data_IF_073890867969
#
_entry.id   IF_073890867969
#
_cell.length_a   1.000
_cell.length_b   1.000
_cell.length_c   1.000
_cell.angle_alpha   90.00
_cell.angle_beta   90.00
_cell.angle_gamma   90.00
#
_symmetry.space_group_name_H-M   'P 1'
#
loop_
_entity.id
_entity.type
_entity.pdbx_description
1 polymer ?
#
# COMPACT_ATOMS: atom_id res chain seq x y z
N UNK A 1 -13.23 -11.92 -6.56
CA UNK A 1 -12.83 -10.39 -5.80
C UNK A 1 -12.17 -9.54 -6.65
N UNK A 2 -12.57 -8.21 -7.07
CA UNK A 2 -12.12 -7.50 -7.73
C UNK A 2 -11.36 -6.48 -6.48
N UNK A 3 -10.39 -7.08 -5.95
CA UNK A 3 -9.83 -5.87 -5.49
C UNK A 3 -9.09 -5.04 -6.33
N UNK A 4 -9.75 -3.34 -6.41
CA UNK A 4 -9.38 -2.77 -7.22
C UNK A 4 -7.96 -2.49 -7.54
N UNK A 5 -7.21 -3.51 -8.67
CA UNK A 5 -6.05 -2.51 -9.38
C UNK A 5 -6.07 -1.62 -9.65
N UNK A 6 -7.29 -0.93 -9.49
CA UNK A 6 -7.20 0.58 -9.71
C UNK A 6 -6.44 1.24 -8.65
N UNK A 7 -6.84 0.34 -7.38
CA UNK A 7 -6.01 1.65 -6.35
C UNK A 7 -4.67 1.48 -6.11
N UNK A 8 -3.95 0.68 -6.70
CA UNK A 8 -2.87 0.70 -6.56
C UNK A 8 -2.23 1.43 -7.77
N UNK A 9 -2.60 0.83 -9.00
CA UNK A 9 -2.81 1.54 -9.99
C UNK A 9 -2.69 3.29 -10.16
N UNK A 10 -3.58 3.83 -9.35
CA UNK A 10 -4.19 4.84 -8.92
C UNK A 10 -2.75 5.67 -7.88
N UNK A 11 -2.20 4.75 -6.99
CA UNK A 11 -1.31 5.24 -6.19
C UNK A 11 0.11 5.69 -6.54
N UNK A 12 0.32 4.44 -7.42
CA UNK A 12 1.60 4.40 -9.06
C UNK A 12 1.80 5.64 -9.41
N UNK A 13 -0.17 6.08 -9.98
CA UNK A 13 -0.22 7.08 -10.93
C UNK A 13 0.04 8.48 -10.78
N UNK A 14 -0.65 8.53 -8.89
CA UNK A 14 -0.55 10.15 -8.17
C UNK A 14 1.10 10.37 -8.40
N UNK A 15 1.81 9.27 -7.57
CA UNK A 15 2.99 9.07 -7.04
C UNK A 15 3.94 9.74 -8.14
N UNK A 16 3.75 9.16 -9.50
CA UNK A 16 4.54 9.71 -10.49
C UNK A 16 4.46 11.71 -11.11
N UNK A 17 3.04 11.77 -10.54
CA UNK A 17 2.29 13.16 -10.99
C UNK A 17 2.47 14.05 -10.18
N UNK A 18 2.44 13.46 -8.87
CA UNK A 18 2.67 14.50 -7.72
C UNK A 18 4.75 14.95 -7.48
N UNK A 19 5.34 14.15 -8.56
CA UNK A 19 7.05 14.50 -8.27
C UNK A 19 7.59 13.87 -7.28
N UNK A 20 6.69 13.53 -6.35
CA UNK A 20 7.55 12.67 -4.93
C UNK A 20 8.78 11.73 -5.09
N UNK A 21 9.05 11.45 -6.08
CA UNK A 21 9.96 10.80 -7.04
C UNK A 21 10.87 11.35 -7.77
N UNK A 22 12.02 11.89 -7.46
CA UNK A 22 12.92 12.86 -7.39
C UNK A 22 13.76 12.35 -8.48
N UNK A 23 14.38 10.83 -8.04
CA UNK A 23 15.47 10.03 -8.66
C UNK A 23 14.79 9.16 -9.79
N UNK A 24 15.33 9.21 -11.29
CA UNK A 24 15.37 8.15 -12.03
C UNK A 24 15.63 6.73 -11.72
N UNK A 25 16.61 6.68 -10.18
CA UNK A 25 17.05 5.71 -9.22
C UNK A 25 15.79 5.14 -8.59
N UNK A 26 14.65 5.95 -7.60
CA UNK A 26 13.62 5.57 -6.92
C UNK A 26 12.89 5.71 -7.49
N UNK A 27 12.36 5.97 -9.33
CA UNK A 27 11.50 5.63 -10.50
C UNK A 27 11.46 4.02 -10.93
N UNK A 28 12.58 3.66 -10.78
CA UNK A 28 12.83 2.53 -11.18
C UNK A 28 12.91 1.43 -10.27
N UNK A 29 13.22 2.10 -8.76
CA UNK A 29 12.77 0.89 -7.74
C UNK A 29 11.74 0.79 -7.35
N UNK A 30 10.72 2.02 -7.57
CA UNK A 30 9.49 1.73 -7.56
C UNK A 30 9.03 0.99 -8.45
N UNK A 31 8.94 0.91 -10.00
CA UNK A 31 8.91 0.51 -11.11
C UNK A 31 8.58 -1.12 -10.47
N UNK A 32 10.08 -1.44 -9.97
CA UNK A 32 9.93 -3.10 -9.77
C UNK A 32 9.60 -3.46 -8.62
N UNK A 33 9.53 -2.63 -7.70
CA UNK A 33 8.87 -3.03 -6.40
C UNK A 33 7.12 -3.19 -7.16
N UNK A 34 6.42 -2.58 -7.59
CA UNK A 34 5.44 -2.39 -7.96
C UNK A 34 5.04 -3.75 -9.28
N UNK A 35 5.55 -4.23 -10.32
CA UNK A 35 6.23 -5.15 -10.92
C UNK A 35 6.48 -6.35 -9.95
N UNK A 36 6.82 -6.60 -9.47
CA UNK A 36 6.96 -7.99 -7.98
C UNK A 36 5.53 -8.22 -7.29
N UNK A 37 5.05 -6.85 -6.60
CA UNK A 37 3.81 -7.15 -6.19
C UNK A 37 2.82 -7.31 -6.99
N UNK A 38 2.89 -6.92 -8.29
CA UNK A 38 2.13 -7.15 -9.46
C UNK A 38 1.75 -8.59 -10.05
N UNK A 39 2.74 -9.52 -10.11
CA UNK A 39 3.10 -10.82 -10.69
C UNK A 39 2.72 -11.59 -9.38
N UNK A 40 2.81 -11.03 -7.83
CA UNK A 40 2.26 -11.88 -6.82
C UNK A 40 0.92 -11.40 -6.71
N UNK A 41 0.16 -10.87 -7.33
CA UNK A 41 -0.98 -10.89 -6.67
C UNK A 41 -1.98 -11.72 -8.31
N UNK A 42 -1.39 -11.11 -9.25
CA UNK A 42 -2.25 -12.21 -10.35
C UNK A 42 -1.52 -13.14 -11.64
N UNK A 43 -0.62 -13.22 -10.59
CA UNK A 43 0.24 -14.80 -11.44
C UNK A 43 0.55 -15.39 -10.30
N UNK A 44 -0.26 -16.55 -9.46
CA UNK A 44 0.58 -16.98 -8.48
C UNK A 44 0.65 -18.41 -8.57
N UNK A 45 0.14 -18.57 -9.89
CA UNK A 45 0.51 -20.31 -10.32
C UNK A 45 1.83 -20.65 -11.19
N UNK A 46 1.89 -19.15 -11.75
CA UNK A 46 3.23 -18.94 -12.99
C UNK A 46 4.52 -19.59 -12.41
N UNK A 47 5.23 -19.97 -13.31
CA UNK A 47 6.92 -19.90 -12.84
C UNK A 47 7.36 -19.01 -13.35
N UNK A 48 7.14 -17.69 -13.32
CA UNK A 48 7.69 -16.51 -12.77
C UNK A 48 7.17 -15.87 -11.47
N UNK A 49 6.74 -16.28 -10.92
CA UNK A 49 6.79 -16.04 -9.66
C UNK A 49 7.55 -17.11 -8.89
N UNK A 50 7.14 -18.68 -9.11
CA UNK A 50 8.36 -18.89 -8.91
C UNK A 50 9.98 -18.64 -8.44
N UNK A 51 9.98 -18.30 -9.89
CA UNK A 51 11.62 -17.87 -10.16
C UNK A 51 11.68 -16.56 -9.37
N UNK A 52 10.65 -15.46 -8.95
CA UNK A 52 10.73 -14.55 -7.94
C UNK A 52 11.28 -14.93 -6.56
N UNK A 53 10.74 -16.43 -5.98
CA UNK A 53 10.80 -16.67 -4.41
C UNK A 53 11.90 -18.12 -4.59
N UNK A 54 12.40 -18.72 -5.47
CA UNK A 54 12.85 -19.69 -5.39
C UNK A 54 14.46 -19.33 -5.42
N UNK A 55 14.71 -19.91 -4.73
CA UNK A 55 16.39 -19.73 -4.19
C UNK A 55 17.17 -20.70 -5.01
N UNK A 56 17.76 -20.25 -6.53
CA UNK A 56 18.66 -20.75 -7.13
C UNK A 56 19.84 -21.86 -6.37
N UNK A 57 20.15 -21.22 -5.45
CA UNK A 57 21.37 -22.19 -4.26
C UNK A 57 20.71 -22.90 -3.49
N UNK A 58 19.37 -22.77 -3.03
CA UNK A 58 18.38 -23.94 -2.24
C UNK A 58 17.53 -24.92 -2.91
N UNK A 59 17.41 -26.05 -2.97
CA UNK A 59 16.57 -26.33 -3.50
C UNK A 59 14.58 -26.40 -2.50
N UNK A 60 14.84 -26.38 -1.34
CA UNK A 60 14.19 -26.54 -0.79
C UNK A 60 13.86 -25.11 0.13
N UNK A 61 14.08 -23.96 -0.25
CA UNK A 61 13.96 -22.61 0.32
C UNK A 61 13.24 -21.72 -0.18
N UNK A 62 12.17 -21.61 0.07
CA UNK A 62 11.37 -20.19 -0.71
C UNK A 62 12.09 -18.64 0.58
N UNK A 63 12.76 -17.89 -0.37
CA UNK A 63 13.11 -16.54 0.21
C UNK A 63 11.99 -15.35 0.57
N UNK A 64 10.87 -15.85 0.67
CA UNK A 64 9.51 -15.17 1.04
C UNK A 64 10.16 -14.36 1.97
N UNK A 65 10.96 -14.83 3.33
CA UNK A 65 11.35 -14.19 4.58
C UNK A 65 13.02 -13.40 4.80
N UNK A 66 13.08 -13.18 2.95
CA UNK A 66 14.59 -12.68 2.53
C UNK A 66 14.68 -10.99 2.11
N UNK A 67 15.96 -10.93 1.94
CA UNK A 67 15.57 -9.40 1.15
C UNK A 67 16.05 -9.50 -0.01
N UNK A 68 15.55 -8.98 -1.08
CA UNK A 68 15.47 -8.88 -2.15
C UNK A 68 16.41 -8.03 -2.97
N UNK A 69 17.47 -8.75 -3.31
CA UNK A 69 18.44 -7.59 -3.92
C UNK A 69 18.24 -7.55 -5.68
N UNK A 70 18.24 -6.36 -5.69
CA UNK A 70 17.69 -5.39 -7.33
C UNK A 70 19.37 -4.71 -7.75
N UNK A 71 19.53 -5.24 -9.08
CA UNK A 71 20.61 -4.52 -9.11
C UNK A 71 19.81 -3.23 -10.31
N UNK A 72 20.24 -2.11 -10.01
CA UNK A 72 19.64 -0.73 -11.21
C UNK A 72 21.00 0.08 -11.27
N UNK A 73 21.19 -0.05 -12.46
CA UNK A 73 22.41 0.39 -12.99
C UNK A 73 23.70 -0.37 -12.40
N UNK A 74 24.62 0.21 -11.52
CA UNK A 74 25.42 -0.29 -11.18
C UNK A 74 25.24 0.02 -10.04
N UNK A 75 24.36 0.08 -9.11
CA UNK A 75 23.82 0.18 -7.63
C UNK A 75 23.30 -1.49 -7.18
N UNK A 76 23.62 -1.42 -5.90
CA UNK A 76 23.01 -2.90 -5.67
C UNK A 76 22.15 -2.34 -4.69
N UNK A 77 20.99 -2.72 -4.74
CA UNK A 77 19.55 -1.94 -4.19
C UNK A 77 18.82 -3.20 -2.98
N UNK A 78 19.07 -3.21 -1.67
CA UNK A 78 17.89 -4.51 -1.07
C UNK A 78 16.39 -3.55 -0.78
N UNK A 79 15.34 -4.69 -1.23
CA UNK A 79 14.49 -4.33 -0.44
C UNK A 79 13.83 -5.19 0.58
N UNK A 80 12.85 -4.68 1.69
CA UNK A 80 12.60 -5.18 2.40
C UNK A 80 14.24 -5.64 3.81
N UNK A 81 13.11 -6.53 5.01
CA UNK A 81 14.55 -6.05 6.00
C UNK A 81 14.89 -5.25 6.93
N UNK A 82 14.48 -3.98 7.02
CA UNK A 82 14.55 -3.06 7.71
C UNK A 82 13.75 -2.78 8.57
N UNK A 83 13.92 -2.47 9.90
CA UNK A 83 13.18 -1.75 10.97
C UNK A 83 12.53 -0.11 10.59
N UNK A 84 14.19 0.64 10.90
CA UNK A 84 13.53 2.32 10.47
C UNK A 84 14.99 2.53 9.79
N UNK A 85 13.90 3.42 9.05
CA UNK A 85 14.86 4.61 8.08
C UNK A 85 15.22 5.86 9.03
N UNK A 86 16.39 6.46 9.38
CA UNK A 86 16.81 7.40 10.25
C UNK A 86 17.49 8.32 9.10
N UNK A 87 17.00 9.42 8.87
CA UNK A 87 17.89 10.50 7.87
C UNK A 87 19.15 11.35 9.18
N UNK A 88 20.03 10.96 8.58
CA UNK A 88 21.56 11.57 8.83
C UNK A 88 21.55 12.75 7.78
N UNK A 89 22.02 13.89 8.55
CA UNK A 89 22.68 15.23 7.30
C UNK A 89 23.81 14.90 7.91
N UNK A 90 24.64 15.30 7.15
CA UNK A 90 26.33 15.35 6.92
C UNK A 90 26.59 16.71 6.41
N UNK A 91 27.08 17.94 6.86
CA UNK A 91 27.89 18.76 6.58
C UNK A 91 29.06 18.92 6.40
N UNK A 92 28.97 18.88 4.54
CA UNK A 92 30.96 18.50 3.99
C UNK A 92 31.18 20.38 4.36
N UNK A 93 31.90 20.34 5.03
CA UNK A 93 32.56 21.99 5.15
C UNK A 93 33.80 22.12 4.21
N UNK A 94 33.54 21.87 2.82
CA UNK A 94 34.71 22.73 1.75
C UNK A 94 34.63 24.01 1.82
N UNK A 95 36.28 24.63 1.89
CA UNK A 95 36.50 25.67 1.77
C UNK A 95 35.45 27.14 1.02
N UNK A 96 34.37 27.18 0.92
CA UNK A 96 33.73 28.07 -0.32
C UNK A 96 32.50 27.63 -0.27
N UNK A 97 31.96 26.41 0.24
CA UNK A 97 30.60 25.75 0.22
C UNK A 97 30.19 24.80 0.42
N UNK A 98 28.89 24.81 1.33
CA UNK A 98 28.62 24.17 2.41
C UNK A 98 27.29 23.06 1.60
N UNK A 99 27.95 21.78 1.11
CA UNK A 99 27.25 20.61 0.53
C UNK A 99 27.02 19.79 1.78
N UNK A 100 25.22 20.44 1.93
CA UNK A 100 24.55 19.57 2.76
C UNK A 100 24.38 17.90 1.78
N UNK A 101 24.96 16.81 2.32
CA UNK A 101 24.55 15.46 2.40
C UNK A 101 23.98 14.86 2.95
N UNK A 102 22.97 14.25 2.42
CA UNK A 102 21.78 13.34 3.15
C UNK A 102 21.73 12.43 2.98
N UNK A 103 22.68 10.99 4.03
CA UNK A 103 22.40 9.81 3.97
C UNK A 103 21.20 8.89 4.65
N UNK A 104 20.89 8.01 4.64
CA UNK A 104 19.36 7.49 5.70
C UNK A 104 20.45 6.09 6.29
N UNK A 105 20.30 5.40 7.41
CA UNK A 105 20.75 5.09 8.20
C UNK A 105 19.81 3.52 8.19
N UNK A 106 19.83 3.01 7.95
CA UNK A 106 19.15 1.85 7.84
C UNK A 106 19.33 0.25 9.37
N UNK A 107 18.69 0.13 9.58
CA UNK A 107 18.36 -1.00 10.90
C UNK A 107 17.75 -2.30 10.32
N UNK A 108 18.20 -3.12 10.60
CA UNK A 108 18.29 -4.34 10.04
C UNK A 108 17.05 -4.76 10.62
N UNK A 109 15.74 -5.58 9.85
CA UNK A 109 14.54 -6.12 10.44
C UNK A 109 14.48 -7.86 9.92
N UNK A 110 14.54 -8.70 10.86
CA UNK A 110 14.08 -9.85 10.62
C UNK A 110 12.77 -10.33 10.29
N UNK A 111 11.48 -8.84 10.12
CA UNK A 111 10.58 -9.65 10.43
C UNK A 111 9.83 -8.62 9.31
N UNK A 112 10.07 -7.83 8.91
CA UNK A 112 9.65 -6.66 7.62
C UNK A 112 10.21 -7.13 6.23
N UNK A 113 9.98 -7.91 5.82
CA UNK A 113 10.42 -8.48 4.70
C UNK A 113 9.35 -7.95 2.97
N UNK A 114 9.52 -7.71 2.03
CA UNK A 114 8.94 -7.37 1.24
C UNK A 114 7.72 -8.51 0.75
N UNK A 115 7.78 -9.42 1.20
CA UNK A 115 6.93 -10.50 0.99
C UNK A 115 7.18 -11.28 1.99
N UNK A 116 6.55 -12.09 3.18
CA UNK A 116 6.70 -12.64 4.43
C UNK A 116 5.79 -14.29 4.38
N UNK A 117 6.23 -15.18 4.81
CA UNK A 117 5.42 -16.51 5.12
C UNK A 117 4.52 -15.85 6.18
N UNK A 118 3.33 -16.40 6.15
CA UNK A 118 2.37 -16.12 7.30
C UNK A 118 2.10 -17.78 7.08
N UNK A 119 2.37 -17.88 8.70
CA UNK A 119 1.67 -19.22 9.35
C UNK A 119 0.12 -19.45 9.41
N UNK A 120 0.04 -17.85 9.24
CA UNK A 120 -2.27 -18.19 9.18
C UNK A 120 -2.78 -17.31 7.97
N UNK A 121 -3.01 -17.71 7.08
CA UNK A 121 -3.81 -17.54 5.67
C UNK A 121 -5.32 -17.02 6.53
N UNK A 122 -5.10 -15.35 7.06
CA UNK A 122 -6.36 -14.24 7.36
C UNK A 122 -6.94 -14.38 6.01
N UNK A 123 -7.92 -15.43 5.24
CA UNK A 123 -8.89 -15.35 4.21
C UNK A 123 -9.77 -14.43 5.06
N UNK A 124 -9.67 -13.15 4.39
CA UNK A 124 -10.82 -11.89 5.17
C UNK A 124 -12.02 -12.35 3.80
N UNK A 125 -12.51 -13.38 4.02
CA UNK A 125 -13.57 -13.93 3.72
C UNK A 125 -14.60 -12.80 4.45
N UNK A 126 -15.03 -11.39 3.23
CA UNK A 126 -15.96 -10.76 4.10
C UNK A 126 -17.41 -11.96 4.33
N UNK A 127 -17.43 -12.79 5.60
CA UNK A 127 -18.28 -13.38 5.92
C UNK A 127 -19.74 -12.95 5.64
N UNK A 128 -19.71 -11.57 6.24
CA UNK A 128 -20.86 -10.96 5.88
C UNK A 128 -20.82 -9.56 4.87
N UNK A 129 -21.80 -9.48 3.72
CA UNK A 129 -22.24 -8.07 3.30
C UNK A 129 -22.68 -7.56 4.44
N UNK A 130 -21.89 -6.44 5.31
CA UNK A 130 -22.29 -5.74 6.37
C UNK A 130 -23.66 -4.98 5.78
N UNK A 131 -24.55 -5.49 5.51
CA UNK A 131 -25.69 -4.55 4.95
C UNK A 131 -26.92 -5.21 5.35
N UNK A 132 -27.28 -5.73 6.53
CA UNK A 132 -28.43 -5.81 6.85
C UNK A 132 -29.72 -5.19 6.95
N UNK A 133 -30.41 -5.95 5.80
CA UNK A 133 -31.57 -5.63 5.00
C UNK A 133 -32.52 -4.58 5.99
N UNK A 134 -32.77 -5.00 6.99
CA UNK A 134 -33.24 -4.89 8.38
C UNK A 134 -32.97 -3.09 8.59
N UNK A 135 -32.21 -3.00 8.97
CA UNK A 135 -31.27 -1.88 8.97
C UNK A 135 -31.72 -0.87 8.25
N UNK A 136 -31.37 -0.96 6.83
CA UNK A 136 -32.07 -0.16 5.85
C UNK A 136 -33.45 0.73 5.73
N UNK A 137 -34.23 -0.71 6.23
CA UNK A 137 -35.75 -0.71 6.66
C UNK A 137 -36.23 0.31 7.27
N UNK A 138 -35.44 0.35 8.43
CA UNK A 138 -35.06 1.27 9.86
C UNK A 138 -35.13 2.27 9.16
N UNK A 139 -34.38 2.75 8.73
CA UNK A 139 -33.66 4.18 8.35
C UNK A 139 -34.61 4.68 7.13
N UNK A 140 -35.07 4.18 6.73
CA UNK A 140 -36.43 4.24 5.75
C UNK A 140 -37.31 5.12 6.33
N UNK A 141 -38.05 4.52 7.04
CA UNK A 141 -39.11 4.84 8.70
C UNK A 141 -38.72 6.18 9.36
N UNK A 142 -37.62 6.38 9.42
CA UNK A 142 -36.77 7.31 10.48
C UNK A 142 -37.39 8.40 9.57
N UNK A 143 -36.72 8.51 8.00
CA UNK A 143 -36.43 9.35 6.95
C UNK A 143 -38.21 10.14 7.20
N UNK A 144 -39.00 8.82 6.57
CA UNK A 144 -40.36 9.53 6.33
C UNK A 144 -40.71 9.49 7.49
N UNK A 145 -40.90 9.47 8.54
CA UNK A 145 -41.55 10.27 9.60
C UNK A 145 -40.98 11.50 9.99
N UNK A 146 -38.96 11.61 9.82
CA UNK A 146 -39.16 12.42 9.68
C UNK A 146 -39.37 14.07 8.83
N UNK A 147 -40.02 13.60 7.28
CA UNK A 147 -40.32 14.42 6.23
C UNK A 147 -41.93 14.28 6.84
N UNK A 148 -42.46 13.98 7.36
CA UNK A 148 -44.03 13.87 7.59
C UNK A 148 -44.46 15.02 8.85
N UNK A 149 -43.22 14.75 9.75
CA UNK A 149 -43.40 15.51 11.00
C UNK A 149 -43.28 17.15 10.60
N UNK A 150 -41.83 17.23 9.27
CA UNK A 150 -42.09 18.64 9.08
C UNK A 150 -42.86 19.53 8.28
N UNK A 151 -43.16 18.48 7.07
CA UNK A 151 -44.22 18.63 6.38
C UNK A 151 -45.60 19.60 7.50
N UNK A 152 -45.97 18.75 8.46
CA UNK A 152 -47.07 18.78 9.40
C UNK A 152 -46.69 20.09 10.21
N UNK A 153 -45.89 19.94 10.75
CA UNK A 153 -45.22 21.35 11.33
C UNK A 153 -45.36 22.29 10.52
N UNK A 154 -44.55 22.61 9.31
CA UNK A 154 -45.23 23.66 8.66
C UNK A 154 -46.58 23.82 8.07
N UNK A 155 -47.46 22.76 7.98
CA UNK A 155 -48.39 23.47 7.91
C UNK A 155 -49.34 23.55 8.68
N UNK A 156 -48.71 23.19 10.06
CA UNK A 156 -49.35 23.87 11.21
C UNK A 156 -48.96 25.44 11.50
N UNK A 157 -47.86 25.63 11.31
CA UNK A 157 -47.45 26.76 11.12
C UNK A 157 -47.97 28.24 9.99
N UNK A 158 -48.61 27.43 9.11
CA UNK A 158 -49.28 28.05 7.84
C UNK A 158 -50.27 28.53 8.25
N UNK A 159 -51.04 28.01 8.95
CA UNK A 159 -52.55 27.92 9.31
C UNK A 159 -53.18 28.74 10.80
N UNK A 160 -52.10 29.28 11.34
CA UNK A 160 -51.63 30.09 12.75
C UNK A 160 -51.32 31.66 12.30
N UNK A 161 -51.03 31.77 11.05
CA UNK A 161 -50.99 33.12 10.25
C UNK A 161 -51.92 33.72 9.61
#
# INVERSE_FOLDING_TARGET
>A
MKISIFEYSQFAFFTIIDKKLESIYEKQLYLATSLMNYIYFNYQNSVLLQALFKDVNKKDSWHLDSQIKIKIFDHDYYIGGYHKYEKIIYEDKKEKETKIKIRYKLTDSKTNFLFNSSPSLFAITRDKQIFNKNILFGIWIIVVSLLFYLVFYMYVRKDYK
#
